data_IF_192714995857
#
_entry.id   IF_192714995857
#
_cell.length_a   1.000
_cell.length_b   1.000
_cell.length_c   1.000
_cell.angle_alpha   90.00
_cell.angle_beta   90.00
_cell.angle_gamma   90.00
#
_symmetry.space_group_name_H-M   'P 1'
#
loop_
_entity.id
_entity.type
_entity.pdbx_description
1 polymer ?
#
# COMPACT_ATOMS: atom_id res chain seq x y z
N UNK A 1 -20.73 -35.24 0.34
CA UNK A 1 -19.84 -34.70 1.16
C UNK A 1 -18.71 -34.34 0.13
N UNK A 2 -18.29 -34.97 -0.85
CA UNK A 2 -17.06 -34.40 -1.96
C UNK A 2 -17.40 -32.97 -2.64
N UNK A 3 -18.81 -32.43 -3.01
CA UNK A 3 -19.20 -31.49 -3.51
C UNK A 3 -19.57 -30.16 -2.74
N UNK A 4 -19.77 -30.86 -1.17
CA UNK A 4 -19.82 -29.53 -0.08
C UNK A 4 -18.01 -29.11 0.05
N UNK A 5 -16.85 -29.82 -0.33
CA UNK A 5 -15.69 -29.56 -0.04
C UNK A 5 -15.32 -28.59 -0.92
N UNK A 6 -15.84 -28.77 -1.69
CA UNK A 6 -15.35 -28.05 -3.44
C UNK A 6 -15.70 -26.77 -3.75
N UNK A 7 -17.17 -26.72 -2.67
CA UNK A 7 -18.20 -25.54 -2.58
C UNK A 7 -17.18 -24.33 -1.35
N UNK A 8 -17.43 -24.74 -0.33
CA UNK A 8 -16.16 -24.08 0.74
C UNK A 8 -15.10 -23.81 0.18
N UNK A 9 -13.97 -24.64 -0.75
CA UNK A 9 -12.87 -23.97 -1.08
C UNK A 9 -12.81 -22.98 -2.13
N UNK A 10 -14.07 -23.12 -3.14
CA UNK A 10 -14.17 -22.19 -4.01
C UNK A 10 -14.82 -20.58 -3.57
N UNK A 11 -15.46 -20.85 -2.19
CA UNK A 11 -16.00 -19.51 -1.71
C UNK A 11 -14.60 -18.91 -0.52
N UNK A 12 -14.21 -19.67 -0.24
CA UNK A 12 -12.74 -19.61 0.72
C UNK A 12 -12.11 -18.66 -0.62
N UNK A 13 -11.55 -19.06 -2.06
CA UNK A 13 -10.36 -18.18 -3.11
C UNK A 13 -10.98 -17.16 -3.42
N UNK A 14 -12.77 -17.21 -3.41
CA UNK A 14 -13.12 -15.93 -3.82
C UNK A 14 -12.70 -14.63 -2.66
N UNK A 15 -12.51 -15.01 -1.40
CA UNK A 15 -12.50 -14.20 -0.92
C UNK A 15 -11.16 -13.53 0.09
N UNK A 16 -9.89 -14.35 -0.64
CA UNK A 16 -8.74 -14.04 -0.57
C UNK A 16 -8.96 -11.98 -1.31
N UNK A 17 -8.25 -11.30 -0.44
CA UNK A 17 -7.75 -10.26 -0.91
C UNK A 17 -6.40 -10.54 -2.54
N UNK A 18 -6.84 -10.44 -3.83
CA UNK A 18 -6.01 -10.03 -4.93
C UNK A 18 -5.27 -9.15 -4.39
N UNK A 19 -4.31 -8.99 -4.25
CA UNK A 19 -3.12 -7.99 -4.12
C UNK A 19 -2.92 -7.89 -5.36
N UNK A 20 -3.94 -7.38 -6.15
CA UNK A 20 -3.25 -7.09 -7.34
C UNK A 20 -2.78 -5.59 -7.57
N UNK A 21 -1.63 -5.27 -8.21
CA UNK A 21 -1.38 -4.19 -8.14
C UNK A 21 -2.39 -2.83 -8.20
N UNK A 22 -2.27 -2.11 -7.51
CA UNK A 22 -3.22 -1.06 -7.15
C UNK A 22 -3.14 -0.04 -7.91
N UNK A 23 -1.92 0.47 -8.85
CA UNK A 23 -1.98 0.93 -9.80
C UNK A 23 -1.21 0.70 -11.35
N UNK A 24 -2.34 1.40 -12.22
CA UNK A 24 -2.82 1.28 -13.48
C UNK A 24 -1.10 1.32 -14.24
N UNK A 25 -0.37 2.66 -13.56
CA UNK A 25 0.96 3.34 -14.50
C UNK A 25 2.10 3.20 -14.24
N UNK A 26 1.97 1.79 -13.17
CA UNK A 26 3.09 1.63 -12.15
C UNK A 26 3.17 -0.04 -12.50
N UNK A 27 3.52 -0.04 -14.10
CA UNK A 27 3.53 -1.64 -14.38
C UNK A 27 4.60 -2.59 -13.67
N UNK A 28 4.59 -3.80 -13.03
CA UNK A 28 5.70 -5.10 -12.88
C UNK A 28 7.07 -4.53 -12.65
N UNK A 29 7.44 -4.12 -14.32
CA UNK A 29 8.91 -3.68 -14.96
C UNK A 29 9.32 -2.36 -14.30
N UNK A 30 8.49 -1.41 -13.87
CA UNK A 30 8.27 -0.37 -13.70
C UNK A 30 9.85 -0.01 -12.51
N UNK A 31 10.39 0.47 -12.58
CA UNK A 31 11.76 0.44 -11.56
C UNK A 31 11.31 1.34 -9.88
N UNK A 32 10.07 1.79 -9.69
CA UNK A 32 9.63 2.07 -8.64
C UNK A 32 8.02 1.26 -8.36
N UNK A 33 7.95 0.24 -8.77
CA UNK A 33 7.08 -0.92 -8.49
C UNK A 33 6.64 -1.92 -7.17
N UNK A 34 8.11 -2.45 -6.35
CA UNK A 34 8.22 -2.46 -4.87
C UNK A 34 8.21 -1.68 -4.26
N UNK A 35 8.90 -0.59 -4.44
CA UNK A 35 8.56 0.91 -3.51
C UNK A 35 7.17 1.26 -3.76
N UNK A 36 6.88 1.73 -4.65
CA UNK A 36 5.10 1.90 -4.34
C UNK A 36 4.06 0.99 -3.98
N UNK A 37 4.19 -0.34 -4.26
CA UNK A 37 3.50 -1.37 -4.09
C UNK A 37 3.98 -1.29 -2.42
N UNK A 38 5.16 -1.25 -1.71
CA UNK A 38 5.26 -1.40 -0.67
C UNK A 38 4.32 0.00 0.44
N UNK A 39 4.19 1.06 -0.16
CA UNK A 39 4.03 1.95 0.74
C UNK A 39 2.68 2.19 0.38
N UNK A 40 1.62 1.66 -0.83
CA UNK A 40 0.63 1.63 -0.97
C UNK A 40 0.06 0.50 0.39
N UNK A 41 0.38 -0.70 0.57
CA UNK A 41 0.01 -1.41 1.31
C UNK A 41 0.59 -1.34 2.76
N UNK A 42 1.32 -0.72 2.84
CA UNK A 42 1.48 0.08 4.30
C UNK A 42 0.03 1.25 4.54
N UNK A 43 -0.44 1.99 3.42
CA UNK A 43 -1.50 3.04 4.13
C UNK A 43 -0.16 4.49 3.55
N UNK A 44 0.61 4.52 3.24
CA UNK A 44 1.43 5.68 3.17
C UNK A 44 1.11 6.68 2.23
N UNK A 45 1.28 5.83 1.08
CA UNK A 45 0.72 6.63 -0.33
C UNK A 45 -0.94 5.80 -0.79
N UNK A 46 -1.46 6.92 -1.21
CA UNK A 46 -2.57 6.30 -1.59
C UNK A 46 -2.88 6.84 -3.43
N UNK A 47 -3.45 6.29 -4.01
CA UNK A 47 -3.72 6.99 -5.62
C UNK A 47 -4.95 7.73 -6.04
N UNK A 48 -5.13 7.64 -7.26
CA UNK A 48 -5.72 8.66 -7.67
C UNK A 48 -7.55 7.87 -8.22
N UNK A 49 -8.48 8.09 -8.12
CA UNK A 49 -9.89 7.97 -8.16
C UNK A 49 -9.82 7.22 -9.40
N UNK A 50 -8.89 7.29 -10.48
CA UNK A 50 -8.87 7.15 -11.55
C UNK A 50 -7.93 4.90 -11.82
N UNK A 51 -7.06 4.92 -10.68
CA UNK A 51 -6.89 3.95 -10.50
C UNK A 51 -4.71 4.25 -10.60
N UNK A 52 -4.65 5.60 -10.73
CA UNK A 52 -3.35 5.74 -10.93
C UNK A 52 -2.12 6.24 -9.73
N UNK A 53 -1.06 5.70 -9.72
CA UNK A 53 0.08 6.60 -8.46
C UNK A 53 0.18 7.74 -8.92
N UNK A 54 0.44 8.01 -10.27
CA UNK A 54 0.36 9.23 -10.52
C UNK A 54 2.46 10.00 -10.64
N UNK A 55 2.93 8.73 -10.63
CA UNK A 55 4.51 9.11 -10.39
C UNK A 55 5.42 10.56 -11.38
N UNK A 56 4.41 10.38 -12.59
CA UNK A 56 5.15 11.91 -12.84
C UNK A 56 4.46 12.64 -12.79
N UNK A 57 3.32 13.04 -11.85
CA UNK A 57 3.10 14.22 -11.31
C UNK A 57 3.67 15.17 -10.37
N UNK A 58 3.80 16.41 -10.63
CA UNK A 58 4.09 17.16 -9.94
C UNK A 58 3.18 17.08 -8.51
N UNK A 59 4.20 17.20 -6.82
CA UNK A 59 3.71 16.65 -5.77
C UNK A 59 3.40 18.42 -5.26
N UNK A 60 2.53 18.67 -4.50
CA UNK A 60 2.45 19.58 -3.63
C UNK A 60 2.96 19.62 -2.56
N UNK A 61 3.47 20.40 -1.68
CA UNK A 61 4.32 20.54 -0.46
C UNK A 61 2.67 19.60 0.49
N UNK A 62 1.95 19.84 0.53
CA UNK A 62 0.82 19.69 1.29
C UNK A 62 0.83 17.84 1.48
N UNK A 63 0.50 17.30 0.09
CA UNK A 63 0.92 16.13 -0.28
C UNK A 63 2.09 15.00 0.45
N UNK A 64 2.91 15.92 0.24
CA UNK A 64 4.54 15.63 0.61
C UNK A 64 3.97 15.28 1.87
N UNK A 65 3.84 16.13 2.77
CA UNK A 65 3.94 16.63 4.41
C UNK A 65 2.67 15.78 4.72
N UNK A 66 1.58 15.11 4.40
CA UNK A 66 0.61 14.19 4.84
C UNK A 66 1.50 12.28 4.24
N UNK A 67 2.20 12.27 3.23
CA UNK A 67 3.03 10.81 3.38
C UNK A 67 3.85 10.89 4.04
N UNK A 68 4.63 12.21 4.40
CA UNK A 68 5.46 11.55 5.87
C UNK A 68 5.19 11.51 7.01
N UNK A 69 3.78 12.03 7.19
CA UNK A 69 2.93 12.24 8.16
C UNK A 69 2.81 10.80 8.01
N UNK A 70 2.23 10.11 7.30
CA UNK A 70 2.01 8.55 7.16
C UNK A 70 3.02 7.47 7.55
N UNK A 71 4.20 8.19 7.13
CA UNK A 71 4.95 6.99 7.30
C UNK A 71 5.85 7.19 8.99
N UNK A 72 5.46 8.22 9.20
CA UNK A 72 5.96 8.39 10.75
C UNK A 72 5.05 7.61 11.30
N UNK A 73 3.61 7.89 11.86
CA UNK A 73 2.75 7.03 12.33
C UNK A 73 2.94 5.57 11.97
N UNK A 74 3.24 4.66 10.85
CA UNK A 74 3.35 3.76 10.49
C UNK A 74 4.97 3.04 11.10
N UNK A 75 5.72 3.84 11.32
CA UNK A 75 7.13 3.52 11.82
C UNK A 75 7.11 3.29 13.54
N UNK A 76 6.02 4.30 13.79
CA UNK A 76 5.87 4.38 15.36
C UNK A 76 5.19 3.26 15.79
N UNK A 77 3.78 3.11 15.08
CA UNK A 77 3.19 2.16 15.03
C UNK A 77 3.60 0.70 14.74
N UNK A 78 4.81 0.31 14.52
CA UNK A 78 5.64 -0.68 14.36
C UNK A 78 6.59 -0.72 15.56
N UNK A 79 7.02 0.07 16.15
CA UNK A 79 8.13 0.19 17.39
C UNK A 79 9.35 0.47 16.64
N UNK A 80 9.20 0.91 15.88
CA UNK A 80 10.79 1.00 15.57
C UNK A 80 11.38 2.50 15.83
N UNK A 81 10.81 3.32 16.36
CA UNK A 81 10.98 4.71 16.42
C UNK A 81 9.90 5.26 17.81
N UNK A 82 10.81 5.49 18.83
CA UNK A 82 10.09 5.94 20.17
C UNK A 82 10.28 7.12 20.09
N UNK A 83 9.15 8.02 20.21
CA UNK A 83 9.44 9.80 20.30
C UNK A 83 10.68 9.66 22.08
N UNK A 84 11.13 9.19 22.40
CA UNK A 84 12.53 8.95 23.08
C UNK A 84 13.95 8.94 22.29
N UNK A 85 13.58 8.35 20.84
CA UNK A 85 14.59 7.83 19.75
C UNK A 85 15.00 9.76 19.77
N UNK A 86 14.18 10.56 19.04
CA UNK A 86 14.71 11.88 18.15
C UNK A 86 14.64 13.15 19.27
N UNK A 87 14.48 12.66 20.91
CA UNK A 87 15.08 13.37 21.65
C UNK A 87 16.45 13.88 22.02
N UNK A 88 17.62 14.96 21.68
CA UNK A 88 18.54 15.73 21.67
C UNK A 88 18.28 16.10 22.63
#
# INVERSE_FOLDING_TARGET
MKKLALVLVLVFVFALPVFANPFVDVPLNHWAYDSVQSLAAKGVIVGYPDGTFGGGKTMTRYEFAEAVAKALAYVEAKGYASADDVAV
#
